data_IF_354933070301
#
_entry.id   IF_354933070301
#
_cell.length_a   1.000
_cell.length_b   1.000
_cell.length_c   1.000
_cell.angle_alpha   90.00
_cell.angle_beta   90.00
_cell.angle_gamma   90.00
#
_symmetry.space_group_name_H-M   'P 1'
#
loop_
_entity.id
_entity.type
_entity.pdbx_description
1 polymer ?
#
# COMPACT_ATOMS: atom_id res chain seq x y z
N UNK A 1 -19.33 0.07 -9.22
CA UNK A 1 -20.41 -0.81 -10.63
C UNK A 1 -18.63 -2.05 -10.88
N UNK A 2 -19.16 -2.75 -10.84
CA UNK A 2 -18.20 -4.17 -10.81
C UNK A 2 -17.20 -4.33 -12.39
N UNK A 3 -16.05 -4.45 -12.56
CA UNK A 3 -15.63 -4.85 -13.41
C UNK A 3 -15.52 -6.25 -13.32
N UNK A 4 -15.00 -6.86 -15.09
CA UNK A 4 -14.63 -8.37 -15.15
C UNK A 4 -13.68 -8.48 -15.78
N UNK A 5 -12.30 -9.53 -15.27
CA UNK A 5 -11.50 -9.76 -16.09
C UNK A 5 -11.71 -11.36 -16.13
N UNK A 6 -11.11 -11.92 -16.96
CA UNK A 6 -10.57 -13.54 -17.16
C UNK A 6 -9.91 -14.16 -16.10
N UNK A 7 -9.89 -15.06 -15.59
CA UNK A 7 -9.33 -15.90 -14.28
C UNK A 7 -7.93 -15.91 -15.09
N UNK A 8 -7.46 -16.04 -16.29
CA UNK A 8 -6.00 -16.41 -16.94
C UNK A 8 -5.31 -14.95 -16.84
N UNK A 9 -5.89 -14.11 -16.61
CA UNK A 9 -5.41 -12.29 -16.64
C UNK A 9 -4.94 -12.14 -15.29
N UNK A 10 -5.32 -12.70 -14.18
CA UNK A 10 -4.47 -12.54 -13.19
C UNK A 10 -3.45 -13.63 -12.63
N UNK A 11 -2.04 -13.02 -11.91
CA UNK A 11 -0.78 -13.60 -11.46
C UNK A 11 -1.74 -14.74 -10.81
N UNK A 12 -0.58 -15.64 -10.47
CA UNK A 12 -1.21 -17.03 -9.27
C UNK A 12 -0.56 -16.67 -8.07
N UNK A 13 -1.38 -17.12 -7.19
CA UNK A 13 -1.82 -16.88 -6.11
C UNK A 13 0.48 -16.19 -5.36
N UNK A 14 0.84 -16.85 -5.49
CA UNK A 14 2.26 -16.78 -5.34
C UNK A 14 3.30 -15.93 -6.28
N UNK A 15 2.73 -14.88 -7.15
CA UNK A 15 3.31 -14.34 -7.97
C UNK A 15 2.29 -13.21 -7.43
N UNK A 16 1.33 -12.78 -6.63
CA UNK A 16 0.81 -11.39 -5.87
C UNK A 16 1.78 -11.09 -5.04
N UNK A 17 2.35 -11.90 -3.90
CA UNK A 17 3.09 -11.78 -2.96
C UNK A 17 4.30 -10.92 -3.63
N UNK A 18 4.73 -11.40 -4.95
CA UNK A 18 5.89 -10.57 -5.69
C UNK A 18 5.43 -9.36 -6.28
N UNK A 19 4.59 -8.51 -7.09
CA UNK A 19 3.77 -8.26 -7.64
C UNK A 19 3.51 -7.11 -7.07
N UNK A 20 4.27 -6.35 -6.27
CA UNK A 20 3.56 -5.40 -5.38
C UNK A 20 4.47 -3.93 -5.66
N UNK A 21 4.40 -2.68 -5.61
CA UNK A 21 5.23 -1.82 -5.58
C UNK A 21 5.36 -1.16 -3.95
N UNK A 22 6.58 -0.95 -3.71
CA UNK A 22 6.53 -0.49 -3.02
C UNK A 22 7.49 1.19 -2.21
N UNK A 23 7.03 1.56 -1.45
CA UNK A 23 8.03 2.92 -1.19
C UNK A 23 8.23 3.50 0.18
N UNK A 24 9.37 3.72 0.23
CA UNK A 24 9.90 4.13 1.80
C UNK A 24 9.79 5.34 1.60
N UNK A 25 8.94 6.72 2.82
CA UNK A 25 9.20 7.36 2.78
C UNK A 25 10.01 7.84 4.43
N UNK A 26 10.56 8.52 4.36
CA UNK A 26 11.66 9.60 5.31
C UNK A 26 10.69 10.66 5.69
N UNK A 27 10.88 10.86 7.31
CA UNK A 27 10.30 12.26 8.22
C UNK A 27 11.49 12.65 8.30
N UNK A 28 11.37 14.45 8.10
CA UNK A 28 12.41 15.15 8.64
C UNK A 28 12.38 15.36 10.05
N UNK A 29 10.95 15.04 10.82
CA UNK A 29 11.24 14.75 12.38
C UNK A 29 10.08 14.02 12.71
N UNK A 30 10.20 13.44 13.82
CA UNK A 30 9.25 12.79 14.79
C UNK A 30 7.92 12.23 13.96
N UNK A 31 7.47 11.72 13.46
CA UNK A 31 6.01 11.70 12.87
C UNK A 31 5.08 11.02 14.29
N UNK A 32 3.88 11.83 13.96
CA UNK A 32 2.63 11.83 14.67
C UNK A 32 1.77 10.25 14.19
N UNK A 33 1.89 9.63 15.16
CA UNK A 33 1.14 7.99 14.64
C UNK A 33 -0.49 8.61 14.43
N UNK A 34 -1.55 9.10 14.95
CA UNK A 34 -2.51 9.59 14.58
C UNK A 34 -2.80 10.28 13.59
N UNK A 35 -1.64 11.10 13.18
CA UNK A 35 -2.03 12.09 12.08
C UNK A 35 -1.13 11.03 10.68
N UNK A 36 -0.08 10.63 10.96
CA UNK A 36 -0.08 9.75 10.05
C UNK A 36 -1.03 8.74 9.53
N UNK A 37 -1.59 7.95 10.28
CA UNK A 37 -2.41 7.17 10.04
C UNK A 37 -4.14 8.20 9.18
N UNK A 38 -4.57 8.89 9.66
CA UNK A 38 -5.23 9.97 9.06
C UNK A 38 -4.92 10.40 7.79
N UNK A 39 -3.50 10.49 7.57
CA UNK A 39 -3.21 11.18 6.44
C UNK A 39 -2.92 9.71 5.62
N UNK A 40 -2.47 8.55 5.48
CA UNK A 40 -2.79 7.55 4.56
C UNK A 40 -4.36 7.02 4.63
N UNK A 41 -4.95 7.10 5.80
CA UNK A 41 -6.40 7.23 5.22
C UNK A 41 -7.10 7.76 4.54
N UNK A 42 -6.55 8.75 4.18
CA UNK A 42 -7.49 10.19 3.30
C UNK A 42 -6.79 9.93 2.05
N UNK A 43 -5.62 9.26 1.97
CA UNK A 43 -5.04 8.74 0.74
C UNK A 43 -5.90 7.87 0.31
N UNK A 44 -5.95 6.56 1.00
CA UNK A 44 -6.98 5.29 0.39
C UNK A 44 -7.86 5.61 0.08
N UNK A 45 -8.74 6.65 0.79
CA UNK A 45 -10.64 6.77 0.45
C UNK A 45 -10.45 7.47 -1.14
N UNK A 46 -9.19 8.41 -1.01
CA UNK A 46 -9.21 9.36 -2.71
C UNK A 46 -9.14 8.33 -3.65
N UNK A 47 -8.57 7.16 -3.57
CA UNK A 47 -7.77 6.22 -4.75
C UNK A 47 -8.24 4.74 -4.19
N UNK A 48 -9.99 4.75 -4.66
CA UNK A 48 -10.45 3.50 -4.50
C UNK A 48 -10.21 2.49 -5.18
N UNK A 49 -9.20 2.37 -5.78
CA UNK A 49 -8.98 1.31 -6.39
C UNK A 49 -7.73 0.42 -5.67
N UNK A 50 -7.64 1.17 -4.54
CA UNK A 50 -6.71 0.56 -3.91
C UNK A 50 -7.50 -0.52 -3.06
N UNK A 51 -8.56 -0.60 -2.62
CA UNK A 51 -9.86 -1.30 -1.74
C UNK A 51 -10.51 -2.08 -3.01
N UNK A 52 -9.73 -2.55 -4.02
CA UNK A 52 -10.49 -3.12 -4.96
C UNK A 52 -10.32 -5.17 -4.65
N UNK A 53 -11.46 -5.33 -4.16
CA UNK A 53 -11.64 -6.70 -3.84
C UNK A 53 -12.07 -7.58 -5.64
N UNK A 54 -11.63 -8.80 -5.01
CA UNK A 54 -11.96 -9.64 -6.39
C UNK A 54 -12.68 -10.80 -5.84
N UNK A 55 -13.47 -11.41 -7.02
CA UNK A 55 -13.95 -12.33 -6.55
C UNK A 55 -14.53 -13.23 -8.16
N UNK A 56 -14.66 -14.29 -7.52
CA UNK A 56 -14.67 -15.05 -8.85
C UNK A 56 -16.51 -15.37 -9.49
N UNK A 57 -16.47 -15.03 -10.65
CA UNK A 57 -17.78 -15.13 -10.86
C UNK A 57 -17.66 -15.69 -12.34
N UNK A 58 -18.33 -17.16 -12.78
CA UNK A 58 -18.08 -18.37 -13.43
C UNK A 58 -16.59 -18.13 -14.03
N UNK A 59 -16.36 -18.27 -15.24
CA UNK A 59 -15.01 -18.15 -15.86
C UNK A 59 -14.14 -16.79 -15.52
N UNK A 60 -14.39 -15.95 -15.21
CA UNK A 60 -14.30 -14.58 -14.73
C UNK A 60 -14.12 -14.06 -13.66
N UNK A 61 -13.25 -12.96 -13.13
CA UNK A 61 -13.30 -12.92 -12.20
C UNK A 61 -14.17 -10.95 -11.81
N UNK A 62 -14.91 -10.84 -10.76
CA UNK A 62 -15.65 -9.52 -10.72
C UNK A 62 -14.87 -8.76 -10.06
N UNK A 63 -14.93 -7.40 -10.03
CA UNK A 63 -14.51 -6.20 -9.13
C UNK A 63 -15.28 -5.72 -8.85
N UNK A 64 -15.05 -5.02 -7.33
CA UNK A 64 -15.89 -4.25 -6.55
C UNK A 64 -14.66 -3.50 -5.69
N UNK A 65 -14.95 -1.96 -5.38
CA UNK A 65 -14.43 -1.28 -4.42
C UNK A 65 -15.18 -1.47 -2.93
N UNK A 66 -14.53 -1.06 -2.11
CA UNK A 66 -15.02 -1.16 -0.44
C UNK A 66 -13.86 -2.18 0.20
N UNK A 67 -12.83 -2.54 -0.05
CA UNK A 67 -12.21 -3.19 0.55
C UNK A 67 -11.21 -2.14 1.80
N UNK A 68 -10.43 -2.56 2.55
CA UNK A 68 -9.73 -2.11 3.64
C UNK A 68 -8.10 -1.94 3.40
N UNK A 69 -7.62 -1.68 4.37
CA UNK A 69 -5.62 -1.45 4.40
C UNK A 69 -5.48 -1.73 5.50
N UNK A 70 -4.26 -2.58 5.65
CA UNK A 70 -3.26 -2.58 6.72
C UNK A 70 -2.83 -1.31 7.26
N UNK A 71 -2.64 -0.83 8.54
CA UNK A 71 -1.62 0.10 9.55
C UNK A 71 -1.43 -0.74 10.89
N UNK A 72 0.20 -1.38 10.59
CA UNK A 72 1.24 -1.12 11.90
C UNK A 72 1.72 0.05 12.36
N UNK A 73 2.68 -0.51 13.28
CA UNK A 73 3.33 0.44 13.60
C UNK A 73 4.67 -0.44 14.71
N UNK A 74 6.13 -0.24 13.92
CA UNK A 74 6.78 -1.41 13.95
C UNK A 74 7.61 -1.14 15.51
N UNK A 75 8.02 -2.18 16.25
CA UNK A 75 9.16 -2.15 17.42
C UNK A 75 10.64 -1.35 16.57
N UNK A 76 11.07 -0.53 17.34
CA UNK A 76 12.53 0.07 16.71
C UNK A 76 13.38 -0.74 16.06
N UNK A 77 14.16 -0.52 15.29
CA UNK A 77 15.40 -1.50 14.85
C UNK A 77 14.64 -2.69 13.86
N UNK A 78 13.56 -2.89 13.68
CA UNK A 78 13.36 -3.89 12.82
C UNK A 78 13.43 -3.29 11.01
N UNK A 79 14.05 -4.63 10.33
CA UNK A 79 14.72 -4.27 9.03
C UNK A 79 13.37 -3.96 8.26
N UNK A 80 13.54 -2.90 7.17
CA UNK A 80 12.15 -2.56 5.73
C UNK A 80 12.44 -3.82 5.13
N UNK A 81 12.89 -4.53 5.35
CA UNK A 81 12.54 -6.25 4.39
C UNK A 81 11.37 -7.05 4.76
N UNK A 82 12.08 -6.84 6.05
CA UNK A 82 11.10 -7.63 6.75
C UNK A 82 9.60 -7.00 6.87
N UNK A 83 9.44 -5.71 6.94
CA UNK A 83 8.22 -5.07 6.97
C UNK A 83 7.36 -5.47 5.58
N UNK A 84 8.35 -5.04 4.68
CA UNK A 84 7.75 -5.75 3.14
C UNK A 84 7.20 -6.32 2.75
N UNK A 85 7.96 -7.61 3.50
CA UNK A 85 7.56 -8.64 3.21
C UNK A 85 6.53 -9.40 4.41
N UNK A 86 6.21 -8.85 5.55
CA UNK A 86 4.64 -9.32 6.46
C UNK A 86 3.75 -8.38 5.78
N UNK A 87 3.74 -6.88 5.26
CA UNK A 87 2.93 -6.64 4.60
C UNK A 87 2.40 -7.29 3.08
N UNK A 88 3.35 -7.77 2.45
CA UNK A 88 2.94 -8.76 1.36
C UNK A 88 1.96 -9.66 1.68
N UNK A 89 2.66 -10.68 2.79
CA UNK A 89 1.82 -11.86 2.94
C UNK A 89 0.93 -11.40 3.69
N UNK A 90 -0.11 -10.42 4.35
CA UNK A 90 -0.86 -10.12 4.53
C UNK A 90 -2.30 -9.56 3.50
N UNK A 91 -1.92 -9.45 2.32
CA UNK A 91 -2.60 -9.16 0.92
C UNK A 91 -4.08 -10.47 0.82
N UNK A 92 -4.66 -9.96 0.52
CA UNK A 92 -6.06 -10.91 0.09
C UNK A 92 -6.69 -10.20 -0.69
N UNK A 93 -6.92 -10.63 -1.94
CA UNK A 93 -7.83 -9.94 -3.00
C UNK A 93 -9.62 -10.56 -2.86
N UNK A 94 -9.19 -11.20 -2.40
CA UNK A 94 -11.18 -10.90 -1.56
C UNK A 94 -11.86 -10.67 -0.99
N UNK A 95 -10.66 -9.68 0.32
CA UNK A 95 -11.15 -9.06 1.18
C UNK A 95 -11.09 -7.60 0.54
N UNK A 96 -10.44 -7.32 -0.05
CA UNK A 96 -9.71 -5.90 -1.18
C UNK A 96 -8.39 -5.33 -0.11
N UNK A 97 -7.57 -6.20 0.95
CA UNK A 97 -6.61 -5.40 1.56
C UNK A 97 -5.69 -6.24 0.69
N UNK A 98 -5.25 -5.20 -0.22
CA UNK A 98 -4.08 -4.85 -0.98
C UNK A 98 -3.33 -3.82 -0.93
N UNK A 99 -3.17 -3.43 -0.01
CA UNK A 99 -2.93 -1.64 0.31
C UNK A 99 -1.97 -1.68 1.77
N UNK A 100 -0.84 -1.49 2.20
CA UNK A 100 -0.40 -1.41 3.42
C UNK A 100 0.46 -0.34 3.95
N UNK A 101 0.60 -0.21 4.99
CA UNK A 101 1.68 0.99 5.56
C UNK A 101 1.85 1.32 7.20
N UNK A 102 3.07 0.67 7.09
CA UNK A 102 3.74 0.83 8.69
C UNK A 102 4.70 1.94 9.22
N UNK A 103 4.46 2.63 10.06
CA UNK A 103 5.50 3.35 10.57
C UNK A 103 6.58 2.74 11.30
N UNK A 104 7.55 2.85 10.65
CA UNK A 104 8.93 2.13 11.56
C UNK A 104 9.59 3.54 12.20
N UNK A 105 9.46 3.29 13.10
CA UNK A 105 10.28 4.56 14.42
C UNK A 105 11.85 4.44 14.55
N UNK A 106 12.27 5.61 14.66
CA UNK A 106 13.83 5.66 14.40
C UNK A 106 14.23 7.19 14.14
N UNK A 107 16.05 7.32 13.71
CA UNK A 107 16.17 8.35 13.25
C UNK A 107 16.88 8.36 12.04
N UNK A 108 16.18 8.47 11.02
CA UNK A 108 14.94 9.50 11.12
C UNK A 108 13.33 8.05 11.54
N UNK A 109 12.48 8.61 11.76
CA UNK A 109 11.22 7.92 11.41
C UNK A 109 10.63 7.82 9.92
N UNK A 110 10.36 6.62 9.42
CA UNK A 110 10.06 5.84 8.45
C UNK A 110 8.75 5.53 8.25
N UNK A 111 7.85 5.51 7.06
CA UNK A 111 7.09 4.91 6.58
C UNK A 111 7.05 4.41 5.30
N UNK A 112 6.78 3.03 5.77
CA UNK A 112 6.71 1.82 4.93
C UNK A 112 5.47 1.25 4.30
N UNK A 113 5.37 1.82 2.55
CA UNK A 113 3.87 2.00 1.78
C UNK A 113 4.22 0.44 0.87
N UNK A 114 3.29 -0.48 0.93
CA UNK A 114 3.23 -1.35 -0.19
C UNK A 114 1.67 -1.65 -0.70
N UNK A 115 1.91 -1.74 -1.50
CA UNK A 115 0.46 -2.04 -2.63
C UNK A 115 0.37 -3.39 -3.11
N UNK A 116 -0.45 -4.01 -4.37
CA UNK A 116 -0.17 -5.33 -4.83
C UNK A 116 -0.71 -4.47 -6.20
N UNK A 117 0.24 -5.10 -7.61
CA UNK A 117 -0.12 -4.53 -8.41
C UNK A 117 -1.65 -4.62 -9.30
N UNK A 118 -2.35 -6.15 -8.45
CA UNK A 118 -3.96 -6.03 -8.84
C UNK A 118 -4.50 -5.09 -8.61
N UNK A 119 -4.29 -3.81 -7.90
CA UNK A 119 -5.13 -2.89 -7.21
C UNK A 119 -4.16 -1.39 -8.04
N UNK A 120 -3.11 -1.44 -8.27
CA UNK A 120 -2.48 -0.15 -8.80
C UNK A 120 -1.14 -0.28 -9.67
N UNK A 121 -1.18 0.55 -10.59
CA UNK A 121 0.38 0.32 -11.82
C UNK A 121 1.23 1.61 -11.14
N UNK A 122 2.29 1.48 -12.05
CA UNK A 122 3.18 2.36 -11.75
C UNK A 122 3.20 3.90 -11.58
N UNK A 123 1.99 4.23 -12.89
CA UNK A 123 1.77 5.70 -12.59
C UNK A 123 0.37 6.04 -11.31
N UNK A 124 -0.05 4.77 -11.21
CA UNK A 124 -1.14 5.30 -10.02
C UNK A 124 -0.59 5.55 -8.68
N UNK A 125 0.33 3.90 -8.79
CA UNK A 125 1.34 4.21 -7.48
C UNK A 125 1.74 5.74 -7.05
N UNK A 126 2.47 6.56 -7.91
CA UNK A 126 3.08 7.56 -7.80
C UNK A 126 2.21 8.44 -7.35
N UNK A 127 1.06 8.37 -7.93
CA UNK A 127 -0.05 9.34 -7.61
C UNK A 127 -0.69 9.43 -6.09
N UNK A 128 -0.39 8.15 -5.56
CA UNK A 128 -0.86 7.50 -4.21
C UNK A 128 0.09 8.20 -3.51
N UNK A 129 1.45 7.93 -3.81
CA UNK A 129 2.44 8.66 -2.76
C UNK A 129 2.86 9.91 -3.02
N UNK A 130 2.78 10.94 -3.99
CA UNK A 130 2.75 12.35 -3.79
C UNK A 130 1.25 13.09 -3.38
N UNK A 131 0.27 12.46 -3.06
CA UNK A 131 -0.72 13.08 -2.56
C UNK A 131 -0.68 13.01 -0.91
N UNK A 132 0.48 11.65 -0.43
CA UNK A 132 0.77 11.29 0.47
C UNK A 132 1.96 12.82 1.70
N UNK A 133 2.58 12.65 -0.04
CA UNK A 133 3.62 13.65 0.80
C UNK A 133 2.91 15.10 0.95
N UNK A 134 2.10 15.37 -0.03
CA UNK A 134 1.43 16.75 0.04
C UNK A 134 0.59 16.81 1.72
N UNK A 135 -0.29 15.69 1.63
CA UNK A 135 -1.36 15.48 3.23
C UNK A 135 -0.65 15.44 3.96
N UNK A 136 0.83 15.07 4.21
CA UNK A 136 1.53 15.26 5.45
C UNK A 136 3.15 15.64 5.60
N UNK A 137 3.49 17.41 5.60
CA UNK A 137 4.40 17.71 5.16
C UNK A 137 5.52 17.05 6.01
N UNK A 138 6.49 17.07 5.48
CA UNK A 138 8.07 16.42 6.05
C UNK A 138 8.28 15.16 5.93
N UNK A 139 7.02 14.65 5.30
CA UNK A 139 7.90 13.40 4.51
C UNK A 139 8.13 13.30 3.12
N UNK A 140 9.32 12.94 2.66
CA UNK A 140 10.07 12.68 1.31
C UNK A 140 10.27 11.64 1.18
N UNK A 141 10.30 11.19 -0.39
CA UNK A 141 10.83 9.76 -1.06
C UNK A 141 11.94 9.92 -0.68
N UNK A 142 12.26 8.46 -0.23
CA UNK A 142 13.45 7.78 0.13
C UNK A 142 14.78 8.04 -0.61
N UNK A 143 14.35 7.80 -2.01
CA UNK A 143 15.34 7.94 -3.19
C UNK A 143 15.50 9.45 -3.33
N UNK A 144 15.13 10.28 -2.92
CA UNK A 144 15.51 11.77 -3.08
C UNK A 144 16.11 12.45 -2.15
N UNK A 145 16.05 11.33 -0.56
CA UNK A 145 16.68 11.97 0.34
C UNK A 145 18.18 11.61 0.05
N UNK A 146 18.61 10.49 -0.93
CA UNK A 146 19.96 9.87 -1.30
C UNK A 146 20.82 10.62 -2.09
N UNK A 147 19.84 11.77 -2.87
CA UNK A 147 20.36 12.55 -3.83
C UNK A 147 21.75 13.28 -3.16
#
# INVERSE_FOLDING_TARGET
>A
MPSYLSLTELPAREDIDVWCQTEVLVADARLDQTRVRVAVEAVFNAHPALGTMFEPFFEKWMTRSGGGWGWGVEPPGVAIADVVLRQRASFDMRTGRLFAASLLPGAPDRLVLTASYLCTDAESWRAVVDDLIAGYPGLSARTAARA
#
